data_IF_150791577139
#
_entry.id   IF_150791577139
#
_cell.length_a   1.000
_cell.length_b   1.000
_cell.length_c   1.000
_cell.angle_alpha   90.00
_cell.angle_beta   90.00
_cell.angle_gamma   90.00
#
_symmetry.space_group_name_H-M   'P 1'
#
loop_
_entity.id
_entity.type
_entity.pdbx_description
1 polymer ?
#
# COMPACT_ATOMS: atom_id res chain seq x y z
N UNK A 1 -0.96 4.15 15.21
CA UNK A 1 -0.87 5.47 14.32
C UNK A 1 -0.34 5.32 13.32
N UNK A 2 -0.99 5.92 12.71
CA UNK A 2 -0.67 6.52 10.58
C UNK A 2 0.86 6.88 10.82
N UNK A 3 1.58 5.71 9.56
CA UNK A 3 2.92 6.47 9.75
C UNK A 3 2.90 7.86 8.21
N UNK A 4 3.48 9.08 8.13
CA UNK A 4 3.68 10.06 6.96
C UNK A 4 3.53 10.86 7.74
N UNK A 5 3.25 11.79 7.04
CA UNK A 5 3.24 13.47 6.79
C UNK A 5 2.01 13.85 7.35
N UNK A 6 1.66 15.11 7.70
CA UNK A 6 0.58 15.69 8.26
C UNK A 6 -0.45 16.49 6.56
N UNK A 7 0.04 16.15 5.46
CA UNK A 7 -0.58 16.69 4.39
C UNK A 7 -1.75 15.86 3.41
N UNK A 8 -2.29 16.18 2.64
CA UNK A 8 -3.42 15.73 1.61
C UNK A 8 -4.61 15.17 2.63
N UNK A 9 -5.41 14.69 1.64
CA UNK A 9 -6.46 13.93 2.29
C UNK A 9 -6.38 12.58 2.78
N UNK A 10 -7.13 12.83 4.29
CA UNK A 10 -7.38 11.43 4.84
C UNK A 10 -7.96 10.19 4.24
N UNK A 11 -7.95 9.23 3.47
CA UNK A 11 -9.06 8.26 3.40
C UNK A 11 -8.87 6.54 4.10
N UNK A 12 -10.29 6.25 4.64
CA UNK A 12 -10.03 4.61 4.97
C UNK A 12 -11.67 4.40 3.92
N UNK A 13 -10.88 2.80 3.66
CA UNK A 13 -11.71 2.37 2.37
C UNK A 13 -13.01 1.82 3.45
N UNK A 14 -12.87 1.53 4.48
CA UNK A 14 -13.61 0.59 5.39
C UNK A 14 -13.09 -1.17 4.88
N UNK A 15 -14.04 -1.86 5.15
CA UNK A 15 -13.92 -3.18 5.54
C UNK A 15 -14.29 -4.19 4.37
N UNK A 16 -13.67 -4.93 3.16
CA UNK A 16 -13.86 -5.71 2.30
C UNK A 16 -13.97 -6.96 2.47
N UNK A 17 -14.29 -8.10 1.91
CA UNK A 17 -14.20 -9.75 1.81
C UNK A 17 -12.53 -10.14 1.75
N UNK A 18 -11.94 -9.23 1.02
CA UNK A 18 -10.61 -9.54 0.53
C UNK A 18 -10.30 -8.31 -0.70
N UNK A 19 -8.89 -8.55 -0.96
CA UNK A 19 -8.41 -7.69 -1.91
C UNK A 19 -7.59 -8.64 -3.02
N UNK A 20 -7.47 -8.49 -4.57
CA UNK A 20 -7.52 -8.91 -5.70
C UNK A 20 -6.28 -8.36 -6.17
N UNK A 21 -5.91 -7.07 -6.05
CA UNK A 21 -5.27 -6.41 -6.83
C UNK A 21 -4.35 -5.26 -6.20
N UNK A 22 -3.65 -4.89 -6.21
CA UNK A 22 -2.92 -3.56 -5.80
C UNK A 22 -1.97 -2.72 -7.04
N UNK A 23 -2.46 -1.29 -7.11
CA UNK A 23 -1.59 -0.91 -8.52
C UNK A 23 -0.73 0.24 -7.50
N UNK A 24 0.42 0.16 -7.77
CA UNK A 24 0.95 1.47 -6.71
C UNK A 24 1.56 2.36 -7.68
N UNK A 25 1.39 3.53 -7.50
CA UNK A 25 2.40 4.75 -8.43
C UNK A 25 3.47 5.13 -7.64
N UNK A 26 4.81 5.42 -8.10
CA UNK A 26 5.78 6.24 -7.29
C UNK A 26 6.72 6.88 -8.48
N UNK A 27 7.31 7.93 -7.75
CA UNK A 27 7.83 9.25 -8.70
C UNK A 27 9.36 8.88 -7.76
N UNK A 28 10.43 9.92 -8.01
CA UNK A 28 11.40 9.79 -7.35
C UNK A 28 11.99 10.01 -6.30
N UNK A 29 10.66 10.49 -5.77
CA UNK A 29 10.42 10.79 -4.37
C UNK A 29 10.07 10.30 -2.99
N UNK A 30 8.44 9.74 -3.72
CA UNK A 30 7.39 9.21 -2.86
C UNK A 30 6.83 8.00 -3.98
N UNK A 31 5.38 7.26 -2.72
CA UNK A 31 4.47 6.76 -3.51
C UNK A 31 3.84 7.78 -3.64
N UNK A 32 3.03 7.98 -4.51
CA UNK A 32 2.10 9.19 -5.36
C UNK A 32 0.70 8.46 -5.80
N UNK A 33 0.37 7.29 -5.57
CA UNK A 33 -0.85 6.60 -6.13
C UNK A 33 -0.97 5.31 -5.44
N UNK A 34 -2.30 4.94 -4.87
CA UNK A 34 -2.29 3.52 -4.69
C UNK A 34 -4.15 3.63 -5.06
N UNK A 35 -4.01 2.10 -5.69
CA UNK A 35 -5.10 1.58 -6.51
C UNK A 35 -5.77 0.27 -5.86
N UNK A 36 -6.77 0.08 -4.96
CA UNK A 36 -7.16 -1.51 -5.38
C UNK A 36 -8.38 -2.15 -5.37
N UNK A 37 -8.30 -2.97 -5.72
CA UNK A 37 -9.29 -3.93 -6.22
C UNK A 37 -9.87 -5.03 -5.53
N UNK A 38 -10.43 -4.33 -4.54
CA UNK A 38 -11.46 -5.00 -3.51
C UNK A 38 -12.76 -6.45 -4.03
N UNK A 39 -12.89 -7.52 -2.90
CA UNK A 39 -13.69 -8.47 -3.60
C UNK A 39 -14.67 -7.63 -2.18
N UNK A 40 -16.31 -7.86 -2.85
CA UNK A 40 -17.01 -7.93 -1.70
C UNK A 40 -18.68 -7.95 -2.07
N UNK A 41 -19.24 -9.22 -1.49
CA UNK A 41 -20.69 -9.90 -1.94
C UNK A 41 -20.35 -10.21 -3.43
N UNK A 42 -19.03 -11.38 -4.09
CA UNK A 42 -18.92 -11.07 -5.39
C UNK A 42 -18.82 -10.43 -6.29
N UNK A 43 -18.99 -9.24 -5.90
CA UNK A 43 -18.55 -8.56 -6.82
C UNK A 43 -17.22 -7.68 -6.78
N UNK A 44 -16.64 -6.93 -7.86
CA UNK A 44 -14.85 -6.17 -7.36
C UNK A 44 -15.60 -5.11 -7.37
N UNK A 45 -14.99 -4.32 -5.94
CA UNK A 45 -15.25 -2.56 -6.01
C UNK A 45 -13.76 -2.16 -6.07
N UNK A 46 -13.75 -1.17 -6.74
CA UNK A 46 -12.23 -0.14 -6.87
C UNK A 46 -12.09 1.05 -6.10
N UNK A 47 -11.10 1.33 -5.57
CA UNK A 47 -11.08 2.53 -4.61
C UNK A 47 -9.47 2.98 -4.85
N UNK A 48 -9.16 4.38 -5.51
CA UNK A 48 -8.03 4.53 -5.49
C UNK A 48 -7.88 6.10 -4.57
N UNK A 49 -6.39 6.24 -3.81
CA UNK A 49 -6.12 7.78 -3.31
C UNK A 49 -4.75 7.89 -4.07
N UNK A 50 -4.59 9.48 -4.14
CA UNK A 50 -3.16 10.28 -4.33
C UNK A 50 -3.54 10.68 -6.34
N UNK A 51 -2.29 10.80 -6.30
CA UNK A 51 -2.24 11.39 -8.03
C UNK A 51 -1.62 10.44 -8.96
N UNK A 52 -2.38 10.05 -9.57
CA UNK A 52 -1.69 8.56 -10.68
C UNK A 52 -0.52 9.92 -11.38
N UNK A 53 0.64 9.02 -10.71
CA UNK A 53 1.91 9.97 -11.10
C UNK A 53 3.54 8.92 -10.89
N UNK A 54 3.87 8.99 -12.05
CA UNK A 54 5.38 8.25 -11.98
C UNK A 54 5.06 6.80 -12.74
N UNK A 55 6.19 5.96 -12.20
CA UNK A 55 5.92 4.82 -12.48
C UNK A 55 4.60 4.00 -12.08
N UNK A 56 3.59 2.95 -12.66
CA UNK A 56 2.75 2.06 -12.38
C UNK A 56 3.40 0.79 -12.06
N UNK A 57 2.97 0.05 -10.68
CA UNK A 57 3.43 -1.20 -11.11
C UNK A 57 2.44 -1.80 -10.75
N UNK A 58 2.10 -3.51 -10.37
CA UNK A 58 1.29 -4.47 -9.92
C UNK A 58 1.28 -5.57 -9.55
N UNK A 59 0.46 -5.29 -8.66
CA UNK A 59 0.81 -6.73 -7.22
C UNK A 59 -0.51 -7.56 -7.69
N UNK A 60 -0.93 -8.56 -7.22
CA UNK A 60 -1.97 -9.86 -7.91
C UNK A 60 -1.70 -10.59 -6.26
N UNK A 61 -2.73 -10.80 -5.53
CA UNK A 61 -3.31 -11.46 -4.61
C UNK A 61 -4.00 -12.52 -5.08
N UNK A 62 -3.83 -13.87 -4.76
CA UNK A 62 -4.53 -14.90 -5.25
C UNK A 62 -5.75 -15.22 -4.12
N UNK A 63 -6.86 -14.04 -3.90
CA UNK A 63 -7.86 -14.42 -3.14
C UNK A 63 -8.45 -15.12 -3.43
N UNK A 64 -9.83 -16.24 -3.08
CA UNK A 64 -9.34 -16.06 -2.06
C UNK A 64 -8.52 -17.06 -0.90
N UNK A 65 -7.74 -17.92 -1.94
CA UNK A 65 -6.20 -18.57 -1.19
C UNK A 65 -5.16 -17.83 -0.33
N UNK A 66 -4.94 -17.00 -0.53
CA UNK A 66 -4.32 -15.79 -0.85
C UNK A 66 -4.85 -14.34 -0.08
N UNK A 67 -4.13 -13.94 0.75
CA UNK A 67 -4.37 -12.49 2.01
C UNK A 67 -3.15 -11.54 1.93
N UNK A 68 -3.37 -10.46 2.15
CA UNK A 68 -2.00 -9.59 2.31
C UNK A 68 -2.30 -9.72 4.22
N UNK A 69 -1.16 -9.91 4.63
CA UNK A 69 -0.97 -9.48 6.31
C UNK A 69 0.17 -8.81 6.74
N UNK A 70 0.91 -8.19 5.61
CA UNK A 70 2.04 -7.31 6.19
C UNK A 70 1.96 -6.27 5.24
N UNK A 71 2.44 -5.05 5.12
CA UNK A 71 2.53 -4.04 4.67
C UNK A 71 3.83 -3.66 5.15
N UNK A 72 4.79 -3.17 4.65
CA UNK A 72 6.30 -2.64 5.16
C UNK A 72 6.55 -1.47 4.14
N UNK A 73 7.68 -1.16 3.91
CA UNK A 73 7.92 -0.19 3.22
C UNK A 73 9.22 0.67 3.71
N UNK A 74 9.52 2.23 3.52
CA UNK A 74 10.38 3.52 3.82
C UNK A 74 9.50 4.59 3.65
N UNK A 75 9.91 5.46 4.99
CA UNK A 75 9.55 6.77 4.83
C UNK A 75 10.25 7.77 5.02
N UNK A 76 10.55 9.03 4.63
CA UNK A 76 11.53 10.03 5.00
C UNK A 76 10.57 11.87 5.08
N UNK A 77 11.65 12.27 5.25
CA UNK A 77 11.25 13.95 5.36
C UNK A 77 11.54 14.27 4.07
N UNK A 78 10.65 15.01 3.19
CA UNK A 78 11.37 15.50 1.84
C UNK A 78 11.35 16.79 1.95
N UNK A 79 12.05 17.34 1.79
CA UNK A 79 12.90 18.56 2.17
C UNK A 79 11.82 19.80 0.92
N UNK A 80 11.89 19.46 0.18
CA UNK A 80 11.22 20.05 -0.87
C UNK A 80 9.87 20.57 -1.01
N UNK A 81 9.12 19.37 -0.24
CA UNK A 81 7.88 19.27 0.00
C UNK A 81 7.11 19.55 2.08
N UNK A 82 8.46 20.02 2.57
CA UNK A 82 8.53 20.15 3.83
C UNK A 82 7.09 19.38 4.90
N UNK A 83 7.71 17.47 4.27
CA UNK A 83 6.91 17.12 4.92
C UNK A 83 7.41 15.02 4.61
N UNK A 84 6.77 14.44 5.58
CA UNK A 84 7.26 13.30 5.76
C UNK A 84 5.99 12.51 4.43
N UNK A 85 6.86 11.61 3.50
CA UNK A 85 6.34 10.85 2.59
C UNK A 85 7.04 9.21 2.82
N UNK A 86 5.71 8.37 2.30
CA UNK A 86 5.89 7.26 1.75
C UNK A 86 6.60 7.42 1.17
N UNK A 87 8.27 6.55 0.91
CA UNK A 87 8.97 6.64 -0.25
C UNK A 87 9.14 5.21 -0.89
N UNK A 88 8.71 4.15 0.41
CA UNK A 88 8.42 2.58 -0.88
C UNK A 88 7.48 1.93 -0.41
N UNK A 89 6.78 0.99 -0.84
CA UNK A 89 5.96 0.01 -0.13
C UNK A 89 6.16 -1.38 -0.33
N UNK A 90 6.22 -2.31 0.37
CA UNK A 90 5.92 -4.21 0.09
C UNK A 90 5.00 -4.29 0.29
N UNK A 91 4.16 -5.59 0.05
CA UNK A 91 3.47 -5.97 0.55
C UNK A 91 3.63 -8.26 0.67
N UNK A 92 3.25 -8.82 1.99
CA UNK A 92 3.79 -9.91 2.04
C UNK A 92 2.22 -10.37 2.59
N UNK A 93 1.94 -11.48 1.55
CA UNK A 93 1.09 -12.31 1.55
C UNK A 93 1.07 -13.45 2.67
N UNK A 94 -0.09 -14.20 3.34
CA UNK A 94 -0.07 -14.99 3.82
C UNK A 94 0.36 -16.45 3.41
N UNK A 95 0.84 -16.40 2.50
CA UNK A 95 1.17 -18.17 1.47
C UNK A 95 2.72 -17.46 1.64
N UNK A 96 3.45 -16.06 2.21
CA UNK A 96 4.75 -15.84 2.35
C UNK A 96 5.48 -15.09 1.34
N UNK A 97 4.42 -15.05 0.07
CA UNK A 97 4.63 -14.10 -0.95
C UNK A 97 4.99 -12.64 -1.04
N UNK A 98 6.40 -12.07 -1.07
CA UNK A 98 6.46 -10.93 -0.79
C UNK A 98 6.61 -10.20 -2.56
N UNK A 99 5.26 -8.87 -2.46
CA UNK A 99 5.56 -8.04 -3.83
C UNK A 99 6.96 -7.48 -4.22
N UNK A 100 7.72 -7.11 -5.48
CA UNK A 100 8.15 -6.41 -5.17
C UNK A 100 8.29 -5.44 -4.35
N UNK A 101 9.29 -4.23 -4.40
CA UNK A 101 9.41 -2.88 -4.37
C UNK A 101 8.77 -2.08 -4.63
N UNK A 102 7.35 -1.52 -4.48
CA UNK A 102 7.89 -0.01 -4.83
C UNK A 102 7.81 1.14 -4.52
N UNK A 103 8.03 2.06 -5.44
CA UNK A 103 9.75 3.07 -5.35
C UNK A 103 11.03 3.03 -5.02
N UNK A 104 11.13 3.64 -4.00
CA UNK A 104 12.69 3.77 -3.82
C UNK A 104 12.75 3.64 -2.27
N UNK A 105 13.83 2.38 -1.30
CA UNK A 105 13.88 2.70 -0.02
C UNK A 105 14.84 3.79 0.03
N UNK A 106 14.27 4.76 0.68
CA UNK A 106 15.11 6.24 1.71
C UNK A 106 14.18 6.14 2.56
N UNK A 107 15.02 6.65 3.87
CA UNK A 107 14.99 6.81 5.19
C UNK A 107 14.63 6.00 6.15
N UNK A 108 13.95 5.71 7.17
CA UNK A 108 13.36 4.98 7.75
C UNK A 108 12.36 4.13 7.53
N UNK A 109 12.85 2.82 7.73
CA UNK A 109 11.61 1.22 7.66
C UNK A 109 10.77 1.70 8.27
N UNK A 110 9.50 0.84 7.70
CA UNK A 110 8.41 0.02 8.73
C UNK A 110 7.86 -0.78 8.39
N UNK A 111 7.19 -1.70 9.48
CA UNK A 111 6.19 -3.00 9.00
C UNK A 111 5.21 -2.76 9.94
N UNK A 112 4.13 -2.90 9.15
CA UNK A 112 2.63 -3.40 9.97
C UNK A 112 1.76 -5.00 9.48
N UNK A 113 1.34 -5.39 10.64
CA UNK A 113 1.23 -7.08 10.68
C UNK A 113 0.05 -7.46 11.38
N UNK A 114 -0.56 -7.61 10.33
CA UNK A 114 -1.90 -7.61 11.26
C UNK A 114 -1.88 -8.65 12.44
N UNK A 115 -2.72 -8.19 13.19
CA UNK A 115 -2.48 -8.90 14.77
C UNK A 115 -2.67 -10.74 14.48
N UNK A 116 -1.81 -10.94 15.26
CA UNK A 116 -1.82 -12.51 15.09
C UNK A 116 -1.01 -13.16 13.94
N UNK A 117 -1.09 -12.44 12.63
CA UNK A 117 -0.45 -12.58 11.51
C UNK A 117 -1.96 -12.31 11.24
N UNK A 118 -3.32 -11.90 11.08
CA UNK A 118 -4.57 -12.01 10.60
C UNK A 118 -4.42 -11.09 9.43
N UNK A 119 -5.40 -11.15 8.52
CA UNK A 119 -5.63 -10.61 7.20
C UNK A 119 -5.61 -8.92 7.81
N UNK A 120 -4.95 -8.28 6.75
CA UNK A 120 -5.22 -6.68 7.02
C UNK A 120 -6.84 -6.46 5.71
N UNK A 121 -7.75 -5.78 6.18
CA UNK A 121 -8.61 -5.66 5.74
C UNK A 121 -9.12 -3.94 5.87
#
# INVERSE_FOLDING_TARGET
>A
GPLGGNKGNTFDDGVFDGLKKITVGADEYSITYIKIEYQKDAKVIVREHGTNRGELKEFTVNYPGDNIVAVGGSYNHISNYDTTLITSLYFTTSKGFTSPLFGVAKGKDFELKGENGGKLL
#
